data_IF_759614466407
#
_entry.id   IF_759614466407
#
_cell.length_a   1.000
_cell.length_b   1.000
_cell.length_c   1.000
_cell.angle_alpha   90.00
_cell.angle_beta   90.00
_cell.angle_gamma   90.00
#
_symmetry.space_group_name_H-M   'P 1'
#
loop_
_entity.id
_entity.type
_entity.pdbx_description
1 polymer ?
#
# COMPACT_ATOMS: atom_id res chain seq x y z
N UNK A 1 -7.49 16.15 13.00
CA UNK A 1 -7.34 14.94 12.82
C UNK A 1 -6.55 14.73 13.85
N UNK A 2 -6.99 13.60 14.63
CA UNK A 2 -5.88 13.54 15.61
C UNK A 2 -4.82 12.31 15.04
N UNK A 3 -3.69 12.57 15.89
CA UNK A 3 -2.45 11.92 15.67
C UNK A 3 -2.27 10.50 16.05
N UNK A 4 -3.08 10.67 17.14
CA UNK A 4 -2.86 9.40 18.09
C UNK A 4 -3.62 8.32 17.50
N UNK A 5 -5.15 8.54 16.93
CA UNK A 5 -5.96 7.71 16.16
C UNK A 5 -5.22 7.17 14.51
N UNK A 6 -4.27 8.18 14.21
CA UNK A 6 -4.46 7.89 12.73
C UNK A 6 -3.29 6.71 13.27
N UNK A 7 -2.05 6.96 14.29
CA UNK A 7 -1.23 6.01 14.62
C UNK A 7 -1.64 4.89 15.19
N UNK A 8 -3.06 4.34 15.63
CA UNK A 8 -3.60 3.58 16.17
C UNK A 8 -3.90 2.41 15.31
N UNK A 9 -4.52 3.53 13.74
CA UNK A 9 -4.90 2.86 12.70
C UNK A 9 -3.61 2.41 11.83
N UNK A 10 -2.61 3.23 11.59
CA UNK A 10 -1.37 2.38 11.04
C UNK A 10 -1.07 1.01 11.54
N UNK A 11 -0.74 1.10 13.12
CA UNK A 11 -0.57 0.12 13.88
C UNK A 11 -1.65 -1.56 13.46
N UNK A 12 -2.89 -1.04 13.25
CA UNK A 12 -3.95 -2.07 12.92
C UNK A 12 -3.49 -2.50 11.38
N UNK A 13 -3.13 -1.92 10.67
CA UNK A 13 -2.83 -1.90 9.16
C UNK A 13 -1.87 -2.76 9.21
N UNK A 14 -0.73 -2.48 10.22
CA UNK A 14 0.80 -3.39 10.14
C UNK A 14 0.47 -4.72 10.62
N UNK A 15 -0.61 -4.86 11.57
CA UNK A 15 -1.03 -6.55 12.12
C UNK A 15 -1.74 -7.12 10.71
N UNK A 16 -2.55 -6.69 9.70
CA UNK A 16 -3.32 -7.06 8.83
C UNK A 16 -2.54 -7.17 7.58
N UNK A 17 -1.47 -6.37 7.20
CA UNK A 17 -0.15 -7.06 6.33
C UNK A 17 0.54 -8.07 7.23
N UNK A 18 1.02 -8.35 8.10
CA UNK A 18 1.93 -9.43 8.91
C UNK A 18 1.31 -10.31 8.74
N UNK A 19 -0.10 -10.60 9.29
CA UNK A 19 -1.23 -11.55 8.91
C UNK A 19 -1.28 -12.37 7.68
N UNK A 20 -1.72 -11.35 6.43
CA UNK A 20 -1.36 -11.72 5.15
C UNK A 20 -0.29 -12.37 4.75
N UNK A 21 0.68 -11.92 4.88
CA UNK A 21 2.09 -12.45 4.95
C UNK A 21 2.33 -13.61 5.02
N UNK A 22 1.86 -13.78 5.89
CA UNK A 22 1.91 -15.09 6.82
C UNK A 22 1.05 -15.83 6.21
N UNK A 23 -0.08 -15.88 5.71
CA UNK A 23 -0.87 -16.85 5.02
C UNK A 23 -0.05 -17.09 3.66
N UNK A 24 0.40 -16.11 2.99
CA UNK A 24 1.08 -16.06 1.45
C UNK A 24 2.17 -17.19 1.44
N UNK A 25 3.40 -17.11 3.27
CA UNK A 25 4.31 -17.51 3.04
C UNK A 25 3.85 -19.33 3.30
N UNK A 26 2.68 -19.72 3.32
CA UNK A 26 2.51 -21.12 3.26
C UNK A 26 2.47 -21.88 2.49
N UNK A 27 1.97 -20.71 1.17
CA UNK A 27 2.27 -21.51 -0.55
C UNK A 27 3.63 -21.36 -0.72
N UNK A 28 4.26 -22.42 -1.53
CA UNK A 28 5.08 -21.85 -2.65
C UNK A 28 5.41 -20.56 -3.42
N UNK A 29 6.41 -20.58 -3.64
CA UNK A 29 6.12 -18.93 -4.64
C UNK A 29 5.57 -19.42 -6.21
N UNK A 30 5.54 -20.87 -6.34
CA UNK A 30 4.59 -20.70 -7.67
C UNK A 30 5.06 -19.95 -8.83
N UNK A 31 6.28 -19.74 -9.63
CA UNK A 31 6.43 -19.14 -10.55
C UNK A 31 5.85 -18.98 -11.62
N UNK A 32 5.04 -19.86 -12.17
CA UNK A 32 4.10 -19.68 -13.06
C UNK A 32 2.61 -19.07 -13.39
N UNK A 33 2.71 -18.37 -12.07
CA UNK A 33 1.19 -17.45 -11.95
C UNK A 33 1.54 -16.01 -12.25
N UNK A 34 2.97 -15.77 -12.41
CA UNK A 34 3.55 -14.33 -12.84
C UNK A 34 4.36 -14.74 -14.15
N UNK A 35 4.54 -15.79 -14.66
CA UNK A 35 5.10 -16.11 -15.94
C UNK A 35 3.97 -15.60 -16.97
N UNK A 36 4.76 -14.38 -18.08
CA UNK A 36 3.53 -14.36 -18.99
C UNK A 36 3.96 -15.66 -19.83
N UNK A 37 2.25 -16.05 -20.37
CA UNK A 37 1.62 -17.10 -21.21
C UNK A 37 2.18 -18.33 -20.37
N UNK A 38 2.60 -18.68 -19.00
CA UNK A 38 2.94 -19.88 -18.59
C UNK A 38 2.22 -20.88 -19.40
N UNK A 39 2.83 -22.05 -20.01
CA UNK A 39 2.39 -23.27 -20.44
C UNK A 39 1.06 -24.06 -19.63
N UNK A 40 1.33 -23.63 -17.95
CA UNK A 40 0.49 -23.93 -16.77
C UNK A 40 -0.77 -23.87 -17.57
N UNK A 41 -1.15 -23.02 -17.58
CA UNK A 41 -2.66 -22.01 -17.94
C UNK A 41 -3.03 -21.70 -19.24
N UNK A 42 -4.06 -22.84 -19.43
CA UNK A 42 -4.79 -22.87 -20.98
C UNK A 42 -5.51 -21.94 -20.50
N UNK A 43 -5.95 -20.92 -21.61
CA UNK A 43 -7.64 -20.05 -21.82
C UNK A 43 -7.59 -20.55 -22.78
N UNK A 44 -9.58 -20.31 -22.46
CA UNK A 44 -10.17 -21.03 -24.02
C UNK A 44 -10.64 -19.63 -24.63
N UNK A 45 -10.22 -18.33 -24.31
CA UNK A 45 -10.36 -17.29 -24.93
C UNK A 45 -9.43 -16.15 -25.72
N UNK A 46 -8.16 -17.66 -25.74
CA UNK A 46 -6.77 -16.81 -25.70
C UNK A 46 -6.39 -15.54 -25.42
N UNK A 47 -6.67 -15.56 -24.34
CA UNK A 47 -6.12 -14.55 -23.24
C UNK A 47 -4.46 -14.41 -22.84
N UNK A 48 -3.88 -13.68 -23.19
CA UNK A 48 -2.57 -13.40 -23.17
C UNK A 48 -2.04 -12.71 -22.33
N UNK A 49 -0.75 -13.20 -21.08
CA UNK A 49 -0.92 -12.47 -19.83
C UNK A 49 -0.46 -13.53 -19.05
N UNK A 50 -0.57 -12.99 -18.21
CA UNK A 50 -0.24 -13.60 -16.61
C UNK A 50 -1.12 -14.49 -15.94
N UNK A 51 -0.94 -15.81 -15.15
CA UNK A 51 -2.67 -15.98 -14.29
C UNK A 51 -3.00 -15.18 -12.93
N UNK A 52 -2.06 -14.36 -12.64
CA UNK A 52 -1.59 -13.19 -11.52
C UNK A 52 -3.03 -12.08 -12.09
N UNK A 53 -2.87 -11.18 -13.21
CA UNK A 53 -3.43 -10.25 -14.07
C UNK A 53 -4.69 -10.99 -14.51
N UNK A 54 -4.75 -12.21 -15.06
CA UNK A 54 -6.01 -12.76 -15.52
C UNK A 54 -7.01 -12.45 -13.80
N UNK A 55 -6.66 -13.17 -12.65
CA UNK A 55 -7.58 -13.14 -11.61
C UNK A 55 -7.89 -11.28 -10.81
N UNK A 56 -6.64 -10.70 -10.91
CA UNK A 56 -6.60 -9.65 -10.20
C UNK A 56 -7.52 -8.69 -10.74
N UNK A 57 -7.44 -8.62 -12.28
CA UNK A 57 -7.99 -7.16 -12.56
C UNK A 57 -9.56 -7.35 -12.62
N UNK A 58 -10.17 -8.59 -12.50
CA UNK A 58 -11.49 -8.93 -12.64
C UNK A 58 -11.81 -8.59 -11.22
N UNK A 59 -11.22 -8.97 -10.52
CA UNK A 59 -11.52 -8.89 -9.24
C UNK A 59 -11.32 -7.53 -8.73
N UNK A 60 -10.52 -6.50 -9.10
CA UNK A 60 -10.49 -5.18 -9.12
C UNK A 60 -11.67 -4.68 -9.57
N UNK A 61 -12.07 -5.22 -10.87
CA UNK A 61 -13.35 -4.74 -11.55
C UNK A 61 -14.55 -4.55 -10.49
N UNK A 62 -14.94 -6.15 -10.04
CA UNK A 62 -15.90 -5.84 -9.06
C UNK A 62 -15.87 -4.62 -7.82
N UNK A 63 -14.98 -4.82 -7.22
CA UNK A 63 -14.46 -3.98 -6.05
C UNK A 63 -14.47 -2.36 -6.48
N UNK A 64 -14.52 -2.07 -7.94
CA UNK A 64 -14.77 -0.82 -8.87
C UNK A 64 -16.14 -0.31 -8.31
N UNK A 65 -16.89 -1.27 -9.33
CA UNK A 65 -17.97 -1.36 -9.49
C UNK A 65 -18.93 -1.39 -8.03
N UNK A 66 -18.39 -1.95 -7.09
CA UNK A 66 -19.10 -1.57 -5.60
C UNK A 66 -18.80 -0.29 -4.99
N UNK A 67 -18.31 0.39 -5.89
CA UNK A 67 -17.45 1.94 -5.02
C UNK A 67 -16.40 1.73 -4.18
N UNK A 68 -15.53 0.43 -4.04
CA UNK A 68 -14.84 0.85 -3.00
C UNK A 68 -12.97 1.98 -3.62
N UNK A 69 -12.91 2.05 -4.54
CA UNK A 69 -11.83 3.31 -4.97
C UNK A 69 -12.80 4.44 -4.69
N UNK A 70 -14.15 4.94 -4.43
CA UNK A 70 -14.89 5.90 -3.82
C UNK A 70 -14.34 6.14 -2.58
N UNK A 71 -13.47 5.19 -1.90
CA UNK A 71 -12.93 5.50 -0.53
C UNK A 71 -11.51 6.06 -0.67
N UNK A 72 -11.19 7.08 0.31
CA UNK A 72 -10.03 8.28 0.15
C UNK A 72 -8.33 6.97 1.01
N UNK A 73 -8.62 6.01 0.97
CA UNK A 73 -7.48 5.28 1.25
C UNK A 73 -7.51 3.93 0.39
N UNK A 74 -8.64 3.72 -0.46
CA UNK A 74 -8.33 2.57 -1.42
C UNK A 74 -7.58 3.15 -2.79
N UNK A 75 -6.52 2.38 -3.38
CA UNK A 75 -5.79 2.78 -5.11
C UNK A 75 -5.98 1.92 -5.48
N UNK A 76 -6.85 2.12 -6.80
CA UNK A 76 -6.72 0.81 -7.89
C UNK A 76 -5.47 0.09 -8.60
N UNK A 77 -5.15 -0.79 -8.67
CA UNK A 77 -3.31 -1.27 -9.35
C UNK A 77 -3.59 -0.97 -10.92
N UNK A 78 -5.34 -1.30 -11.40
CA UNK A 78 -5.16 -1.32 -12.64
C UNK A 78 -5.63 0.04 -13.43
N UNK A 79 -5.70 0.10 -15.14
CA UNK A 79 -6.54 0.98 -15.57
C UNK A 79 -7.42 0.57 -16.12
N UNK A 80 -8.47 1.63 -16.82
CA UNK A 80 -9.88 1.21 -17.44
C UNK A 80 -10.83 0.23 -16.41
N UNK A 81 -10.68 0.85 -15.30
CA UNK A 81 -11.95 -0.01 -14.20
C UNK A 81 -13.26 0.11 -14.85
N UNK A 82 -14.57 -0.09 -14.34
CA UNK A 82 -15.71 0.27 -14.59
C UNK A 82 -16.21 1.63 -13.78
N UNK A 83 -16.91 2.24 -14.04
CA UNK A 83 -17.47 3.46 -13.06
C UNK A 83 -17.87 2.59 -11.92
N UNK A 84 -17.97 2.94 -10.58
CA UNK A 84 -18.93 2.74 -9.43
C UNK A 84 -20.03 2.66 -9.93
N UNK A 85 -21.19 1.83 -9.51
CA UNK A 85 -23.03 2.05 -9.62
C UNK A 85 -23.31 2.37 -7.94
N UNK A 86 -22.40 2.11 -7.04
CA UNK A 86 -22.62 2.18 -5.38
C UNK A 86 -22.35 4.15 -5.12
N UNK A 87 -23.53 4.14 -4.83
CA UNK A 87 -23.03 5.21 -3.88
C UNK A 87 -23.33 5.52 -2.59
N UNK A 88 -22.10 5.54 -1.67
CA UNK A 88 -22.30 5.76 -0.37
C UNK A 88 -21.37 7.06 0.24
N UNK A 89 -21.62 7.23 1.35
CA UNK A 89 -21.44 8.08 2.01
C UNK A 89 -19.77 7.71 3.13
N UNK A 90 -19.01 7.54 2.01
CA UNK A 90 -17.39 6.84 2.71
C UNK A 90 -16.22 8.06 3.33
N UNK A 91 -16.84 9.31 3.25
CA UNK A 91 -15.64 10.17 3.35
C UNK A 91 -16.47 11.48 3.99
N UNK A 92 -17.18 11.62 5.00
CA UNK A 92 -17.85 12.52 5.15
C UNK A 92 -17.04 13.22 6.54
N UNK A 93 -15.90 12.11 6.89
CA UNK A 93 -15.36 12.68 7.79
C UNK A 93 -13.72 12.85 8.06
N UNK A 94 -13.47 12.93 6.68
CA UNK A 94 -12.35 13.31 5.23
C UNK A 94 -12.59 15.11 4.72
N UNK A 95 -11.93 16.13 5.62
CA UNK A 95 -12.00 17.26 4.41
C UNK A 95 -11.88 17.08 3.08
N UNK A 96 -12.41 18.13 2.25
CA UNK A 96 -12.69 18.42 1.52
C UNK A 96 -11.18 18.50 0.46
N UNK A 97 -10.90 19.17 1.40
CA UNK A 97 -9.35 19.90 0.56
C UNK A 97 -8.26 18.75 0.86
N UNK A 98 -8.14 17.44 1.59
CA UNK A 98 -7.51 16.18 1.73
C UNK A 98 -8.31 15.51 0.45
N UNK A 99 -9.31 15.59 0.36
CA UNK A 99 -9.85 14.88 -0.81
C UNK A 99 -9.67 14.93 -2.38
N UNK A 100 -9.59 16.29 -2.36
CA UNK A 100 -9.01 16.89 -3.56
C UNK A 100 -8.01 16.30 -4.45
N UNK A 101 -6.59 16.27 -3.27
CA UNK A 101 -5.23 15.29 -3.50
C UNK A 101 -5.08 14.11 -3.24
N UNK A 102 -5.93 13.47 -2.46
CA UNK A 102 -5.70 12.35 -1.98
C UNK A 102 -6.12 11.04 -3.25
N UNK A 103 -6.36 10.90 -4.18
CA UNK A 103 -6.92 10.24 -5.16
C UNK A 103 -5.75 10.84 -6.74
N UNK A 104 -4.96 11.70 -6.57
CA UNK A 104 -4.28 11.70 -7.46
C UNK A 104 -2.68 10.91 -7.02
N UNK A 105 -2.45 10.42 -5.87
CA UNK A 105 -1.59 10.18 -5.36
C UNK A 105 -1.88 8.53 -5.26
N UNK A 106 -0.99 7.88 -6.28
CA UNK A 106 -0.97 6.65 -6.31
C UNK A 106 -0.23 5.93 -6.81
N UNK A 107 0.64 5.49 -5.27
CA UNK A 107 1.78 3.99 -5.61
C UNK A 107 1.32 2.81 -6.19
N UNK A 108 0.25 2.33 -6.24
CA UNK A 108 -0.42 0.57 -6.19
C UNK A 108 0.60 0.41 -7.44
N UNK A 109 1.34 0.61 -8.71
CA UNK A 109 1.74 0.27 -9.67
C UNK A 109 3.32 -0.36 -9.34
N UNK A 110 3.92 0.73 -8.31
CA UNK A 110 5.46 0.32 -7.89
C UNK A 110 4.98 -0.37 -6.81
N UNK A 111 3.76 -0.36 -5.97
CA UNK A 111 3.47 -1.26 -4.64
C UNK A 111 3.84 -2.94 -5.22
N UNK A 112 2.91 -3.10 -6.16
CA UNK A 112 2.74 -4.27 -7.43
C UNK A 112 4.07 -4.83 -7.56
N UNK A 113 5.28 -3.98 -8.40
CA UNK A 113 6.28 -4.31 -8.59
C UNK A 113 6.98 -4.74 -7.58
N UNK A 114 7.62 -4.31 -6.55
CA UNK A 114 8.04 -4.26 -5.03
C UNK A 114 7.81 -5.45 -4.85
N UNK A 115 6.12 -5.94 -4.21
CA UNK A 115 5.81 -6.63 -3.60
C UNK A 115 5.89 -7.90 -4.67
N UNK A 116 5.52 -8.14 -5.63
CA UNK A 116 6.24 -9.64 -6.68
C UNK A 116 7.32 -9.79 -6.79
N UNK A 117 8.77 -9.14 -6.58
CA UNK A 117 9.65 -8.93 -6.03
C UNK A 117 10.31 -9.83 -5.26
N UNK A 118 9.29 -9.05 -3.59
CA UNK A 118 9.80 -9.75 -2.59
C UNK A 118 8.85 -10.98 -2.19
N UNK A 119 8.35 -11.57 -3.19
CA UNK A 119 7.64 -12.81 -2.98
C UNK A 119 9.30 -14.40 -3.05
N UNK A 120 9.72 -13.67 -3.94
CA UNK A 120 10.83 -14.92 -4.05
C UNK A 120 11.21 -15.00 -2.50
N UNK A 121 11.79 -13.95 -1.52
CA UNK A 121 12.15 -13.86 -0.43
C UNK A 121 11.49 -14.59 0.70
N UNK A 122 10.13 -14.02 0.36
CA UNK A 122 9.01 -14.64 1.44
C UNK A 122 8.57 -15.93 1.28
N UNK A 123 8.18 -16.75 -0.04
CA UNK A 123 7.85 -18.13 -0.13
C UNK A 123 9.25 -18.51 -0.80
N UNK A 124 9.14 -20.07 -0.02
CA UNK A 124 9.42 -21.35 -0.43
C UNK A 124 9.46 -21.40 -1.54
N UNK A 125 10.92 -21.96 -2.84
CA UNK A 125 10.81 -22.00 -3.82
C UNK A 125 9.94 -23.38 -4.47
N UNK A 126 9.43 -23.28 -5.77
CA UNK A 126 8.65 -23.83 -6.08
C UNK A 126 7.21 -24.26 -6.81
N UNK A 127 6.62 -25.71 -6.81
CA UNK A 127 5.12 -25.37 -7.21
C UNK A 127 4.75 -26.83 -5.94
N UNK A 128 3.40 -25.96 -5.23
CA UNK A 128 2.82 -26.39 -4.70
C UNK A 128 1.01 -26.95 -5.25
N UNK A 129 0.93 -26.08 -6.60
CA UNK A 129 -0.42 -26.08 -7.45
C UNK A 129 -1.82 -25.42 -6.60
N UNK A 130 -1.09 -24.63 -5.52
CA UNK A 130 -2.26 -23.79 -4.79
C UNK A 130 -2.40 -22.17 -5.56
N UNK A 131 -2.61 -22.14 -6.83
CA UNK A 131 -2.43 -21.04 -7.66
C UNK A 131 -3.31 -19.93 -7.36
N UNK A 132 -4.60 -20.90 -7.22
CA UNK A 132 -5.85 -19.65 -6.76
C UNK A 132 -5.55 -18.77 -5.61
N UNK A 133 -5.48 -20.08 -4.21
CA UNK A 133 -5.19 -19.31 -2.96
C UNK A 133 -4.41 -18.57 -2.88
N UNK A 134 -2.91 -19.02 -3.69
CA UNK A 134 -1.46 -18.02 -3.66
C UNK A 134 -1.77 -16.59 -4.29
N UNK A 135 -2.90 -16.48 -5.51
CA UNK A 135 -3.29 -15.35 -5.76
C UNK A 135 -4.18 -14.64 -5.31
N UNK A 136 -5.14 -15.02 -4.69
CA UNK A 136 -5.47 -14.93 -3.61
C UNK A 136 -5.33 -14.04 -2.42
N UNK A 137 -4.55 -14.33 -1.46
CA UNK A 137 -3.23 -13.84 -0.75
C UNK A 137 -2.87 -12.50 -1.10
N UNK A 138 -1.86 -12.89 -2.78
CA UNK A 138 -1.23 -11.83 -3.01
C UNK A 138 -2.39 -10.35 -3.46
N UNK A 139 -3.37 -10.79 -3.67
CA UNK A 139 -4.68 -9.64 -4.14
C UNK A 139 -4.55 -8.65 -2.72
N UNK A 140 -5.27 -9.85 -1.72
CA UNK A 140 -5.18 -9.33 -0.25
C UNK A 140 -4.25 -8.17 -0.10
N UNK A 141 -2.89 -8.86 0.34
CA UNK A 141 -1.82 -8.19 0.70
C UNK A 141 -1.17 -7.07 -0.39
N UNK A 142 -1.39 -6.84 -1.34
CA UNK A 142 -1.64 -5.71 -2.52
C UNK A 142 -2.49 -4.85 -1.60
N UNK A 143 -3.85 -5.25 -1.41
CA UNK A 143 -4.78 -4.19 -1.09
C UNK A 143 -4.05 -3.94 0.26
N UNK A 144 -3.85 -4.29 1.48
CA UNK A 144 -3.20 -4.13 2.47
C UNK A 144 -2.42 -3.30 2.49
N UNK A 145 -1.56 -3.38 1.82
CA UNK A 145 -0.05 -2.58 1.96
C UNK A 145 -0.57 -1.54 0.93
N UNK A 146 -1.20 -1.37 0.13
CA UNK A 146 -1.71 -0.24 -0.57
C UNK A 146 -2.59 0.97 0.26
N UNK A 147 -3.12 0.30 0.88
CA UNK A 147 -4.16 1.02 2.03
C UNK A 147 -2.95 1.63 3.27
N UNK A 148 -1.78 0.78 3.80
CA UNK A 148 -1.03 1.06 4.79
C UNK A 148 -0.24 2.23 3.88
N UNK A 149 0.20 2.44 2.92
CA UNK A 149 1.07 3.31 2.60
C UNK A 149 0.69 4.67 2.17
N UNK A 150 -0.85 4.42 1.21
CA UNK A 150 -1.39 5.60 1.32
C UNK A 150 -1.85 6.39 2.49
N UNK A 151 -2.32 5.43 2.97
CA UNK A 151 -2.69 5.94 4.75
C UNK A 151 -1.79 7.55 5.24
N UNK A 152 -0.31 7.09 4.46
CA UNK A 152 0.46 8.62 5.03
C UNK A 152 0.08 9.92 4.34
N UNK A 153 -0.84 9.72 3.63
CA UNK A 153 -2.00 11.35 3.86
C UNK A 153 -2.33 11.55 4.77
N UNK A 154 -3.43 10.86 5.66
CA UNK A 154 -3.83 11.35 6.93
C UNK A 154 -2.35 11.38 7.78
N UNK A 155 -1.52 10.81 7.57
CA UNK A 155 -0.54 10.87 8.73
C UNK A 155 0.04 12.00 8.55
N UNK A 156 0.57 12.63 7.27
CA UNK A 156 1.22 13.60 6.96
C UNK A 156 0.42 15.11 7.35
N UNK A 157 -1.19 14.80 7.11
CA UNK A 157 -2.15 15.84 7.46
C UNK A 157 -2.47 16.34 9.27
N UNK A 158 -2.06 14.89 10.37
CA UNK A 158 -2.12 15.02 11.15
C UNK A 158 -0.80 16.08 11.96
N UNK A 159 0.40 15.53 11.04
CA UNK A 159 1.64 15.94 11.34
C UNK A 159 1.81 17.94 11.06
N UNK A 160 0.94 17.86 9.95
CA UNK A 160 0.89 19.05 9.62
C UNK A 160 0.26 20.13 10.49
N UNK A 161 -0.59 19.49 10.95
CA UNK A 161 -2.06 20.22 12.10
C UNK A 161 -1.00 20.33 13.36
N UNK A 162 -0.68 19.68 13.50
CA UNK A 162 0.04 19.15 15.25
C UNK A 162 1.88 20.39 15.30
N UNK A 163 2.10 20.88 13.85
CA UNK A 163 2.83 22.19 13.16
C UNK A 163 3.18 22.61 12.64
N UNK A 164 1.95 23.59 11.97
CA UNK A 164 1.77 23.96 11.11
C UNK A 164 3.21 25.15 10.47
N UNK A 165 3.31 25.91 11.27
CA UNK A 165 4.24 26.83 10.93
C UNK A 165 5.55 25.85 10.50
N UNK A 166 6.22 24.70 11.21
CA UNK A 166 7.67 24.14 11.10
C UNK A 166 7.65 23.93 9.52
N UNK A 167 6.37 23.32 9.18
CA UNK A 167 6.35 22.63 7.32
C UNK A 167 6.15 24.14 6.91
N UNK A 168 5.15 25.02 6.65
CA UNK A 168 4.84 26.28 6.37
C UNK A 168 6.55 27.25 5.92
N UNK A 169 7.29 26.91 7.33
CA UNK A 169 8.78 27.47 6.84
C UNK A 169 9.28 26.77 6.20
N UNK A 170 9.40 25.53 5.85
CA UNK A 170 10.50 23.86 4.90
C UNK A 170 9.48 24.51 3.75
N UNK A 171 7.71 24.28 3.57
CA UNK A 171 7.68 24.57 1.80
C UNK A 171 7.65 26.05 1.17
N UNK A 172 7.96 27.12 2.39
CA UNK A 172 8.38 28.24 1.55
C UNK A 172 10.04 28.17 0.89
N UNK A 173 10.50 27.25 1.39
CA UNK A 173 12.07 26.93 0.92
C UNK A 173 12.11 26.73 -0.17
N UNK A 174 10.86 25.76 -0.45
CA UNK A 174 10.83 24.35 -1.83
C UNK A 174 12.10 23.30 -1.45
N UNK A 175 12.36 22.96 -0.34
CA UNK A 175 13.26 22.45 0.03
C UNK A 175 12.93 20.68 0.31
N UNK A 176 12.83 20.31 -0.67
CA UNK A 176 12.77 18.43 -0.28
C UNK A 176 13.04 17.80 0.19
N UNK A 177 14.52 17.69 0.24
CA UNK A 177 15.59 17.45 1.24
C UNK A 177 15.64 17.84 3.02
N UNK A 178 15.41 19.17 3.05
CA UNK A 178 15.15 19.35 4.58
C UNK A 178 13.61 18.92 5.13
N UNK A 179 12.58 19.02 4.15
CA UNK A 179 11.03 18.07 4.23
C UNK A 179 11.51 16.52 4.37
N UNK A 180 11.88 16.02 3.61
CA UNK A 180 11.68 14.50 3.76
C UNK A 180 13.03 13.74 4.88
N UNK A 181 14.01 14.83 5.28
CA UNK A 181 14.63 14.99 6.69
C UNK A 181 14.09 15.15 7.91
N UNK A 182 12.99 15.68 8.14
CA UNK A 182 12.26 15.93 8.76
C UNK A 182 11.06 15.08 8.88
N UNK A 183 10.34 14.34 7.83
CA UNK A 183 9.50 13.55 8.16
C UNK A 183 10.37 12.04 8.65
N UNK A 184 11.41 11.61 8.42
CA UNK A 184 12.16 10.88 8.82
C UNK A 184 12.28 10.54 10.68
N UNK A 185 12.07 10.13 11.39
CA UNK A 185 11.96 10.00 12.55
C UNK A 185 12.47 8.57 13.07
N UNK A 186 13.96 8.59 12.92
CA UNK A 186 14.42 7.09 13.27
C UNK A 186 13.81 6.44 14.35
N UNK A 187 13.75 7.25 15.45
CA UNK A 187 13.28 6.51 16.79
C UNK A 187 11.52 6.00 16.56
N UNK A 188 10.99 6.38 15.72
CA UNK A 188 9.92 5.87 15.52
C UNK A 188 10.02 4.18 14.16
N UNK A 189 10.66 4.70 13.29
CA UNK A 189 11.13 3.95 12.24
C UNK A 189 11.39 2.30 12.91
N UNK A 190 12.57 2.39 13.65
CA UNK A 190 13.05 1.35 14.79
C UNK A 190 12.02 0.75 15.78
N UNK A 191 11.19 1.29 16.09
CA UNK A 191 9.94 0.86 16.83
C UNK A 191 8.82 0.15 16.36
N UNK A 192 8.76 0.52 15.02
CA UNK A 192 7.76 0.07 13.69
C UNK A 192 8.51 -1.07 12.98
N UNK A 193 9.38 -1.34 12.92
CA UNK A 193 10.58 -2.36 12.76
C UNK A 193 10.69 -3.92 13.92
N UNK A 194 11.22 -2.96 15.03
CA UNK A 194 10.47 -3.85 16.50
C UNK A 194 9.32 -4.79 16.39
N UNK A 195 8.29 -4.23 16.27
CA UNK A 195 6.88 -4.41 16.81
C UNK A 195 6.61 -5.72 15.52
N UNK A 196 6.92 -5.20 14.06
CA UNK A 196 6.55 -6.11 12.44
C UNK A 196 7.72 -7.06 12.63
N UNK A 197 8.97 -7.25 13.87
CA UNK A 197 9.63 -8.54 14.38
C UNK A 197 8.87 -8.95 15.23
N UNK A 198 8.60 -8.50 16.03
CA UNK A 198 7.97 -9.57 17.65
C UNK A 198 6.35 -10.16 17.14
N UNK A 199 5.78 -8.92 15.92
CA UNK A 199 4.30 -9.89 15.48
C UNK A 199 4.61 -10.98 14.41
N UNK A 200 5.88 -10.79 13.51
CA UNK A 200 6.04 -11.86 12.69
C UNK A 200 6.57 -13.21 13.35
N UNK A 201 7.35 -12.92 14.12
CA UNK A 201 7.81 -14.02 15.30
C UNK A 201 6.42 -14.52 15.58
N UNK A 202 5.73 -14.03 16.29
CA UNK A 202 4.66 -14.64 16.99
C UNK A 202 3.34 -15.52 16.20
N UNK A 203 3.15 -14.72 14.83
CA UNK A 203 2.89 -15.30 13.45
C UNK A 203 3.21 -16.58 12.83
N UNK A 204 4.91 -17.45 13.44
CA UNK A 204 4.93 -18.10 12.89
C UNK A 204 6.12 -17.93 11.59
N UNK A 205 6.30 -16.91 11.44
CA UNK A 205 7.52 -16.71 9.97
C UNK A 205 8.81 -17.16 10.32
N UNK A 206 9.19 -17.70 9.62
CA UNK A 206 10.16 -18.73 10.05
C UNK A 206 11.57 -18.12 9.72
N UNK A 207 11.73 -16.80 9.27
CA UNK A 207 12.55 -15.71 8.87
C UNK A 207 12.26 -14.09 8.42
N UNK A 208 12.21 -13.83 10.22
CA UNK A 208 11.12 -12.58 10.63
C UNK A 208 12.11 -11.31 9.74
N UNK A 209 13.05 -11.46 9.30
CA UNK A 209 14.13 -10.47 8.90
C UNK A 209 13.89 -10.27 7.36
N UNK A 210 12.97 -11.03 6.69
CA UNK A 210 12.53 -10.84 5.39
C UNK A 210 11.55 -9.81 5.13
N UNK A 211 10.24 -9.83 6.45
CA UNK A 211 8.90 -8.69 6.80
C UNK A 211 10.05 -7.37 6.83
N UNK A 212 10.86 -7.74 7.56
CA UNK A 212 11.25 -6.52 8.16
C UNK A 212 11.47 -5.72 7.14
N UNK A 213 12.49 -6.43 6.30
CA UNK A 213 13.62 -5.44 5.47
C UNK A 213 12.45 -5.15 4.07
N UNK A 214 11.78 -5.88 4.06
CA UNK A 214 10.12 -5.54 3.10
C UNK A 214 9.50 -3.79 3.85
N UNK A 215 9.27 -4.07 5.47
CA UNK A 215 9.02 -2.66 5.50
C UNK A 215 10.18 -1.69 5.82
N UNK A 216 11.62 -1.62 5.73
CA UNK A 216 12.08 -1.10 5.97
C UNK A 216 12.81 -0.48 4.70
N UNK A 217 12.31 -1.38 3.83
CA UNK A 217 13.20 -1.04 2.70
C UNK A 217 12.15 -0.48 1.30
N UNK A 218 10.98 -0.99 1.41
CA UNK A 218 9.43 -0.58 0.64
C UNK A 218 8.37 -0.03 1.42
N UNK A 219 8.10 -0.26 2.53
CA UNK A 219 6.77 0.08 2.69
C UNK A 219 7.11 1.60 3.67
N UNK A 220 7.67 1.78 4.41
CA UNK A 220 7.88 2.94 5.21
C UNK A 220 8.55 3.98 3.88
N UNK A 221 9.69 3.28 3.10
CA UNK A 221 9.93 4.52 1.96
C UNK A 221 8.92 5.00 1.63
N UNK A 222 7.89 4.36 0.98
CA UNK A 222 6.95 4.53 0.17
C UNK A 222 5.58 5.47 0.61
N UNK A 223 5.30 5.13 2.22
CA UNK A 223 4.77 5.89 3.10
C UNK A 223 5.35 7.52 2.56
N UNK A 224 6.65 7.76 3.28
CA UNK A 224 7.21 8.56 3.52
C UNK A 224 6.64 9.70 2.04
N UNK A 225 7.46 9.03 1.00
CA UNK A 225 6.70 9.30 -0.29
C UNK A 225 5.44 10.20 -0.53
N UNK A 226 4.74 9.24 -0.26
CA UNK A 226 3.26 9.55 0.10
C UNK A 226 2.84 10.81 0.95
N UNK A 227 3.45 11.26 1.78
CA UNK A 227 3.65 11.94 2.98
C UNK A 227 3.94 13.43 2.28
N UNK A 228 5.09 12.81 1.37
CA UNK A 228 5.89 13.95 0.39
C UNK A 228 5.15 14.67 -0.57
N UNK A 229 4.38 13.93 -1.47
CA UNK A 229 4.13 14.10 -2.91
C UNK A 229 2.41 14.70 -2.06
N UNK A 230 1.57 14.63 -1.01
CA UNK A 230 0.76 15.16 -0.31
C UNK A 230 0.86 16.53 -0.08
N UNK A 231 1.69 16.56 0.75
CA UNK A 231 2.09 17.98 1.19
C UNK A 231 2.54 19.22 0.48
N UNK A 232 3.40 18.99 -0.36
CA UNK A 232 3.40 19.75 -1.84
C UNK A 232 2.37 19.64 -2.73
N UNK A 233 1.78 19.32 -3.01
CA UNK A 233 0.45 18.88 -3.37
C UNK A 233 -0.59 20.36 -2.88
N UNK A 234 -0.65 20.47 -1.13
CA UNK A 234 -1.60 21.36 -0.49
C UNK A 234 -0.59 22.67 -0.45
N UNK A 235 0.62 22.47 -0.52
CA UNK A 235 0.96 23.90 -0.68
C UNK A 235 0.92 24.52 -1.97
N UNK A 236 1.22 24.10 -3.02
CA UNK A 236 0.84 24.77 -4.30
C UNK A 236 -0.95 25.56 -4.43
N UNK A 237 -1.47 25.29 -3.49
CA UNK A 237 -2.58 26.12 -3.57
C UNK A 237 -3.02 27.04 -2.99
N UNK A 238 -1.93 26.58 -1.91
CA UNK A 238 -2.06 27.91 -0.71
C UNK A 238 -1.71 28.95 -1.11
N UNK A 239 -0.48 29.11 -2.50
CA UNK A 239 -0.05 29.68 -3.10
C UNK A 239 -1.02 30.77 -4.16
N UNK A 240 -1.71 30.17 -4.72
CA UNK A 240 -2.60 30.58 -5.64
C UNK A 240 -4.55 30.81 -5.16
N UNK A 241 -4.26 30.55 -4.09
CA UNK A 241 -5.61 31.14 -3.28
C UNK A 241 -5.21 32.88 -2.49
#
# INVERSE_FOLDING_TARGET
>A
MDLEKVREKSINLEDIIIQGLCQRARFKHNNAIYEHNSKKFLFSNNYEGTYFDFMFKPIENVHAIAGRYECFDERPFYKGLSQSVVKRDYNSKIPDDILKFSKKINFSPWIKISYLNFLKDLCSNGDDANYGDSVLCDIFNLQAISKRIHYGILVMEAKYQKSPEIYNELLSKDDDISISSELKNVNVELKVLERVREKSIKNGIKNPDVIVNFFKNIIIPMTIQVELDYIFSKSILSKKS
#
